data_IF_071898356046
#
_entry.id   IF_071898356046
#
_cell.length_a   1.000
_cell.length_b   1.000
_cell.length_c   1.000
_cell.angle_alpha   90.00
_cell.angle_beta   90.00
_cell.angle_gamma   90.00
#
_symmetry.space_group_name_H-M   'P 1'
#
loop_
_entity.id
_entity.type
_entity.pdbx_description
1 polymer ?
#
# COMPACT_ATOMS: atom_id res chain seq x y z
N UNK A 1 -6.42 -7.67 -1.96
CA UNK A 1 -6.89 -7.65 -0.58
C UNK A 1 -8.35 -8.00 -0.35
N UNK A 2 -9.20 -7.73 -1.50
CA UNK A 2 -10.84 -8.14 -1.44
C UNK A 2 -10.52 -9.34 -1.45
N UNK A 3 -10.05 -10.02 -2.41
CA UNK A 3 -9.46 -11.55 -2.73
C UNK A 3 -9.05 -12.20 -1.22
N UNK A 4 -8.32 -11.46 -0.54
CA UNK A 4 -7.39 -11.71 0.47
C UNK A 4 -8.48 -12.77 1.95
N UNK A 5 -9.15 -11.67 1.94
CA UNK A 5 -10.38 -11.86 3.46
C UNK A 5 -11.19 -12.95 2.93
N UNK A 6 -11.70 -12.57 1.96
CA UNK A 6 -12.77 -13.81 1.24
C UNK A 6 -12.13 -15.30 0.89
N UNK A 7 -10.82 -15.46 1.25
CA UNK A 7 -10.26 -16.96 1.06
C UNK A 7 -10.02 -17.45 2.53
N UNK A 8 -9.84 -16.44 3.35
CA UNK A 8 -9.59 -16.89 4.81
C UNK A 8 -10.37 -17.23 5.70
N UNK A 9 -11.76 -16.47 5.59
CA UNK A 9 -12.61 -16.49 6.49
C UNK A 9 -14.62 -15.73 6.43
N UNK A 10 -14.93 -16.50 5.24
CA UNK A 10 -16.57 -15.87 5.03
C UNK A 10 -17.40 -15.90 6.00
N UNK A 11 -17.04 -16.59 6.85
CA UNK A 11 -17.91 -15.96 8.26
C UNK A 11 -17.83 -14.36 8.99
N UNK A 12 -16.24 -14.00 8.77
CA UNK A 12 -15.81 -12.70 8.92
C UNK A 12 -16.22 -11.95 8.46
N UNK A 13 -16.27 -12.12 7.55
CA UNK A 13 -16.55 -11.23 6.20
C UNK A 13 -18.36 -11.05 6.42
N UNK A 14 -19.41 -11.46 6.23
CA UNK A 14 -20.58 -11.64 7.10
C UNK A 14 -20.69 -11.20 8.43
N UNK A 15 -19.62 -11.32 9.58
CA UNK A 15 -19.98 -10.50 10.73
C UNK A 15 -19.44 -9.61 10.55
N UNK A 16 -18.66 -9.02 9.46
CA UNK A 16 -18.08 -7.45 8.92
C UNK A 16 -19.63 -6.50 8.29
N UNK A 17 -20.19 -6.95 7.49
CA UNK A 17 -21.30 -6.73 6.80
C UNK A 17 -22.70 -6.97 7.22
N UNK A 18 -22.92 -7.66 8.43
CA UNK A 18 -23.95 -7.42 8.85
C UNK A 18 -23.92 -6.93 10.10
N UNK A 19 -22.93 -7.16 10.72
CA UNK A 19 -22.71 -6.45 12.37
C UNK A 19 -23.17 -7.66 13.77
N UNK A 20 -22.73 -8.11 14.47
CA UNK A 20 -23.08 -8.90 15.22
C UNK A 20 -24.45 -7.90 16.36
N UNK A 21 -25.27 -8.16 15.65
CA UNK A 21 -26.87 -7.80 16.27
C UNK A 21 -27.99 -8.76 14.98
N UNK A 22 -28.39 -10.22 15.11
CA UNK A 22 -29.53 -10.50 13.65
C UNK A 22 -30.56 -10.21 14.82
N UNK A 23 -31.39 -9.13 15.09
CA UNK A 23 -32.36 -9.58 16.06
C UNK A 23 -33.69 -10.70 16.11
N UNK A 24 -33.40 -11.42 16.74
CA UNK A 24 -34.11 -12.76 17.07
C UNK A 24 -35.38 -12.53 17.84
N UNK A 25 -36.52 -13.53 17.28
CA UNK A 25 -37.67 -13.66 17.37
C UNK A 25 -37.85 -15.44 18.37
N UNK A 26 -38.87 -15.52 19.28
CA UNK A 26 -38.64 -17.07 19.46
C UNK A 26 -40.75 -17.34 19.08
N UNK A 27 -40.38 -18.11 18.84
CA UNK A 27 -41.69 -19.13 17.85
C UNK A 27 -41.71 -20.53 18.58
N UNK A 28 -43.32 -20.60 18.58
CA UNK A 28 -43.36 -22.01 19.63
C UNK A 28 -43.49 -21.97 20.55
N UNK A 29 -43.92 -22.55 21.30
CA UNK A 29 -43.83 -22.50 22.93
C UNK A 29 -42.53 -22.25 23.51
N UNK A 30 -42.36 -21.24 23.51
CA UNK A 30 -40.36 -20.44 23.74
C UNK A 30 -38.90 -21.13 23.27
N UNK A 31 -39.27 -23.10 22.55
CA UNK A 31 -37.95 -23.21 22.14
C UNK A 31 -37.53 -22.96 20.58
N UNK A 32 -37.57 -22.25 19.98
CA UNK A 32 -37.43 -21.75 18.42
C UNK A 32 -37.13 -20.69 18.86
N UNK A 33 -35.52 -20.14 18.12
CA UNK A 33 -35.61 -18.76 18.12
C UNK A 33 -34.84 -18.85 16.49
N UNK A 34 -35.48 -17.84 16.13
CA UNK A 34 -35.60 -17.64 14.53
C UNK A 34 -35.12 -16.50 14.30
N UNK A 35 -34.02 -15.59 13.03
CA UNK A 35 -33.91 -14.50 12.88
C UNK A 35 -35.49 -13.71 12.77
N UNK A 36 -35.77 -12.03 13.55
CA UNK A 36 -36.53 -11.44 12.92
C UNK A 36 -36.43 -10.66 11.40
N UNK A 37 -37.67 -10.63 10.83
CA UNK A 37 -37.36 -10.12 9.47
C UNK A 37 -37.74 -8.34 9.66
N UNK A 38 -36.91 -7.71 8.94
CA UNK A 38 -36.95 -6.21 8.64
C UNK A 38 -38.35 -5.85 8.74
N UNK A 39 -39.57 -5.97 8.89
CA UNK A 39 -40.84 -5.56 9.41
C UNK A 39 -41.12 -5.89 10.84
N UNK A 40 -40.59 -6.64 11.33
CA UNK A 40 -40.33 -6.94 13.02
C UNK A 40 -39.62 -6.25 14.03
N UNK A 41 -38.85 -5.47 13.33
CA UNK A 41 -37.80 -4.23 13.85
C UNK A 41 -38.16 -3.25 14.35
N UNK A 42 -38.38 -3.37 15.98
CA UNK A 42 -38.46 -1.95 17.09
C UNK A 42 -37.68 -1.39 17.03
N UNK A 43 -37.87 0.23 17.36
CA UNK A 43 -37.12 1.07 17.68
C UNK A 43 -35.63 0.71 17.59
N UNK A 44 -35.63 0.12 19.42
CA UNK A 44 -34.20 -0.70 20.04
C UNK A 44 -33.37 -1.50 18.87
N UNK A 45 -33.98 -2.34 18.06
CA UNK A 45 -33.29 -3.26 17.05
C UNK A 45 -32.50 -2.27 16.17
N UNK A 46 -33.19 -1.43 15.97
CA UNK A 46 -32.54 -0.17 14.65
C UNK A 46 -31.49 0.79 15.74
N UNK A 47 -31.69 1.17 17.17
CA UNK A 47 -30.57 1.81 17.60
C UNK A 47 -29.65 0.69 17.61
N UNK A 48 -29.57 -0.46 17.98
CA UNK A 48 -28.70 -1.30 18.21
C UNK A 48 -27.33 -1.81 17.08
N UNK A 49 -28.44 -1.25 15.70
CA UNK A 49 -27.93 -1.84 14.92
C UNK A 49 -27.23 -0.67 14.05
N UNK A 50 -28.01 0.63 14.24
CA UNK A 50 -26.91 1.64 14.20
C UNK A 50 -25.60 2.04 15.37
N UNK A 51 -25.32 1.73 16.09
CA UNK A 51 -24.82 2.06 16.80
C UNK A 51 -23.38 0.87 16.59
N UNK A 52 -23.99 -0.52 15.97
CA UNK A 52 -22.64 -1.48 15.73
C UNK A 52 -22.22 -1.19 14.34
N UNK A 53 -23.02 -0.50 13.51
CA UNK A 53 -22.30 -0.22 12.03
C UNK A 53 -21.44 1.08 12.94
N UNK A 54 -21.53 2.25 13.40
CA UNK A 54 -20.54 3.56 13.91
C UNK A 54 -19.29 2.56 14.55
N UNK A 55 -19.17 1.41 15.05
CA UNK A 55 -18.07 0.92 15.59
C UNK A 55 -17.55 -0.20 14.53
N UNK A 56 -18.60 -0.21 13.61
CA UNK A 56 -17.31 -1.15 12.89
C UNK A 56 -16.89 0.00 11.82
N UNK A 57 -17.34 0.83 11.61
CA UNK A 57 -16.98 1.99 10.51
C UNK A 57 -15.60 2.32 11.13
N UNK A 58 -15.69 2.68 12.61
CA UNK A 58 -14.53 2.87 13.60
C UNK A 58 -13.16 2.21 13.55
N UNK A 59 -13.55 0.86 13.58
CA UNK A 59 -12.97 -0.66 13.72
C UNK A 59 -12.16 -0.19 11.99
N UNK A 60 -12.54 0.15 11.48
CA UNK A 60 -12.44 0.05 9.87
C UNK A 60 -11.27 1.20 9.35
N UNK A 61 -11.63 2.72 10.36
CA UNK A 61 -10.93 3.61 9.90
C UNK A 61 -9.92 3.43 10.76
N UNK A 62 -9.98 2.74 12.28
CA UNK A 62 -8.60 2.42 12.66
C UNK A 62 -7.89 1.36 11.95
N UNK A 63 -8.17 0.56 11.54
CA UNK A 63 -7.10 -0.25 10.47
C UNK A 63 -7.13 0.34 9.34
N UNK A 64 -7.96 0.99 8.55
CA UNK A 64 -7.28 1.66 7.79
C UNK A 64 -6.30 2.92 7.63
N UNK A 65 -6.28 3.48 9.80
CA UNK A 65 -5.49 4.49 9.45
C UNK A 65 -4.32 3.82 9.79
N UNK A 66 -4.13 2.62 10.85
CA UNK A 66 -2.93 1.52 10.98
C UNK A 66 -2.25 0.89 9.42
N UNK A 67 -2.98 1.12 8.53
CA UNK A 67 -2.57 0.61 6.92
C UNK A 67 -2.26 1.92 6.68
N UNK A 68 -3.05 2.44 6.27
CA UNK A 68 -2.56 4.04 5.59
C UNK A 68 -1.50 4.78 6.12
N UNK A 69 -1.18 4.34 7.75
CA UNK A 69 0.00 4.45 7.69
C UNK A 69 1.36 3.46 6.82
N UNK A 70 1.08 2.36 6.14
CA UNK A 70 1.95 1.86 5.30
C UNK A 70 1.43 2.65 4.02
N UNK A 71 0.64 2.88 3.32
CA UNK A 71 0.38 3.79 1.92
C UNK A 71 0.87 5.28 1.69
N UNK A 72 0.74 6.08 3.15
CA UNK A 72 1.17 7.39 3.49
C UNK A 72 2.72 7.49 3.43
N UNK A 73 3.26 6.52 4.46
CA UNK A 73 4.99 5.96 4.57
C UNK A 73 5.42 5.53 3.14
N UNK A 74 4.69 4.54 2.17
CA UNK A 74 5.20 4.47 0.93
C UNK A 74 5.01 5.15 0.22
N UNK A 75 3.76 6.28 0.04
CA UNK A 75 3.88 7.37 -0.90
C UNK A 75 5.10 8.77 -0.65
N UNK A 76 5.62 8.69 1.16
CA UNK A 76 6.28 9.72 1.60
C UNK A 76 7.86 8.76 0.92
N UNK A 77 7.87 7.78 1.17
CA UNK A 77 9.17 7.05 0.71
C UNK A 77 9.25 7.43 -0.48
N UNK A 78 8.27 6.93 -1.60
CA UNK A 78 8.57 7.28 -2.82
C UNK A 78 8.65 8.40 -3.48
N UNK A 79 8.22 9.62 -2.57
CA UNK A 79 8.37 11.01 -2.80
C UNK A 79 9.67 11.06 -2.71
N UNK A 80 10.49 10.64 -1.25
CA UNK A 80 11.55 11.32 -0.95
C UNK A 80 12.96 10.24 -2.01
N UNK A 81 12.44 8.95 -2.47
CA UNK A 81 13.36 8.50 -3.43
C UNK A 81 13.31 9.20 -5.12
N UNK A 82 12.43 9.65 -5.13
CA UNK A 82 11.83 10.07 -6.63
C UNK A 82 13.14 11.90 -6.30
N UNK A 83 12.86 12.24 -5.63
CA UNK A 83 13.68 13.23 -5.40
C UNK A 83 15.01 12.94 -5.14
N UNK A 84 15.38 12.17 -4.92
CA UNK A 84 16.98 12.01 -4.62
C UNK A 84 17.41 11.31 -5.60
N UNK A 85 16.51 11.03 -6.38
CA UNK A 85 16.96 10.29 -7.68
C UNK A 85 16.53 11.42 -8.71
N UNK A 86 15.95 12.07 -8.70
CA UNK A 86 15.82 13.70 -9.69
C UNK A 86 17.28 14.59 -9.34
N UNK A 87 17.48 14.74 -7.76
CA UNK A 87 18.97 15.61 -7.57
C UNK A 87 19.88 14.66 -7.43
N UNK A 88 19.94 13.84 -7.73
CA UNK A 88 21.46 12.73 -7.93
C UNK A 88 22.25 13.34 -8.37
N UNK A 89 23.35 13.36 -8.29
CA UNK A 89 24.67 13.53 -8.78
C UNK A 89 25.80 12.42 -8.04
N UNK A 90 26.88 12.94 -9.17
CA UNK A 90 27.99 11.94 -8.56
C UNK A 90 28.76 13.41 -7.34
N UNK A 91 30.03 12.99 -6.45
CA UNK A 91 30.48 13.75 -5.46
C UNK A 91 31.58 14.31 -5.88
N UNK A 92 32.18 15.15 -5.44
CA UNK A 92 33.28 15.49 -5.93
C UNK A 92 34.88 14.47 -5.47
N UNK A 93 34.38 13.68 -4.41
CA UNK A 93 35.49 12.54 -3.76
C UNK A 93 35.16 11.23 -4.09
N UNK A 94 34.10 11.15 -4.58
CA UNK A 94 33.37 9.75 -5.12
C UNK A 94 33.89 8.84 -6.51
N UNK A 95 34.03 7.83 -6.23
CA UNK A 95 34.61 6.61 -7.20
C UNK A 95 33.28 6.69 -8.11
N UNK A 96 33.28 6.32 -9.60
CA UNK A 96 32.15 6.36 -10.54
C UNK A 96 31.69 4.66 -10.09
N UNK A 97 32.23 3.57 -9.47
CA UNK A 97 32.25 2.69 -8.81
C UNK A 97 30.98 2.89 -7.90
N UNK A 98 31.33 3.69 -6.40
CA UNK A 98 30.61 3.98 -5.67
C UNK A 98 29.18 4.77 -6.03
N UNK A 99 29.68 6.03 -6.71
CA UNK A 99 28.43 6.71 -8.13
C UNK A 99 27.55 5.36 -8.36
N UNK A 100 27.87 4.70 -9.48
CA UNK A 100 26.92 3.82 -9.72
C UNK A 100 25.60 2.72 -8.81
N UNK A 101 26.86 2.37 -7.30
CA UNK A 101 25.89 1.83 -6.37
C UNK A 101 25.31 2.23 -5.99
N UNK A 102 25.33 3.35 -5.50
CA UNK A 102 24.21 4.55 -5.15
C UNK A 102 23.14 4.49 -5.73
N UNK A 103 23.41 4.84 -7.38
CA UNK A 103 22.16 5.28 -8.19
C UNK A 103 21.57 3.87 -8.09
N UNK A 104 22.08 2.67 -8.69
CA UNK A 104 21.45 1.20 -8.32
C UNK A 104 20.32 0.94 -6.81
N UNK A 105 20.63 1.45 -5.74
CA UNK A 105 20.47 1.04 -4.84
C UNK A 105 18.82 1.84 -4.75
N UNK A 106 18.81 3.20 -5.32
CA UNK A 106 17.97 4.50 -5.54
C UNK A 106 16.86 3.68 -6.29
N UNK A 107 17.31 3.15 -7.57
CA UNK A 107 16.49 2.28 -8.72
C UNK A 107 15.80 1.27 -7.93
N UNK A 108 16.73 0.15 -7.32
CA UNK A 108 16.09 -0.88 -6.71
C UNK A 108 14.62 -0.86 -5.62
N UNK A 109 15.09 -0.14 -4.85
CA UNK A 109 14.14 0.94 -3.40
C UNK A 109 12.84 1.33 -4.26
N UNK A 110 12.93 1.89 -5.72
CA UNK A 110 11.40 2.94 -6.30
C UNK A 110 10.55 1.59 -6.91
N UNK A 111 11.94 0.63 -7.36
CA UNK A 111 11.08 -1.01 -8.63
C UNK A 111 10.41 -1.43 -7.44
N UNK A 112 11.06 -1.74 -5.88
CA UNK A 112 10.35 -2.63 -4.80
C UNK A 112 9.26 -1.38 -4.12
N UNK A 113 9.13 -0.72 -4.56
CA UNK A 113 7.83 0.32 -4.27
C UNK A 113 6.67 0.45 -5.38
N UNK A 114 7.05 0.03 -6.24
CA UNK A 114 6.17 -0.57 -7.36
C UNK A 114 6.07 0.25 -8.69
N UNK A 115 7.36 2.20 -8.45
CA UNK A 115 8.08 2.65 -9.62
C UNK A 115 8.49 2.14 -10.55
N UNK A 116 8.58 1.94 -11.57
CA UNK A 116 9.27 1.74 -12.59
C UNK A 116 10.28 2.61 -13.45
N UNK A 117 11.23 3.14 -13.35
CA UNK A 117 11.48 4.20 -14.77
C UNK A 117 12.03 3.24 -15.73
N UNK A 118 12.18 3.67 -16.86
CA UNK A 118 12.60 3.33 -18.33
C UNK A 118 14.10 2.92 -18.13
N UNK A 119 14.75 2.04 -18.79
CA UNK A 119 16.25 2.05 -18.88
C UNK A 119 16.66 3.40 -19.94
N UNK A 120 15.73 3.45 -20.67
CA UNK A 120 16.48 4.67 -21.67
C UNK A 120 16.39 6.19 -20.77
N UNK A 121 15.52 6.15 -19.65
CA UNK A 121 15.65 7.62 -18.82
C UNK A 121 16.95 7.65 -17.95
N UNK A 122 17.26 6.20 -17.49
CA UNK A 122 18.49 5.48 -16.50
C UNK A 122 19.61 6.14 -17.45
N UNK A 123 19.51 5.44 -18.15
CA UNK A 123 20.84 5.61 -19.07
C UNK A 123 21.12 7.02 -19.31
N UNK A 124 20.39 7.79 -19.81
CA UNK A 124 20.29 9.25 -19.66
C UNK A 124 20.32 10.29 -18.82
N UNK A 125 20.38 9.78 -17.60
CA UNK A 125 20.84 10.29 -16.08
C UNK A 125 21.92 9.78 -16.05
N UNK A 126 22.07 8.65 -15.74
CA UNK A 126 23.95 8.42 -15.74
C UNK A 126 24.41 9.19 -16.30
N UNK A 127 24.73 9.55 -17.44
CA UNK A 127 25.10 9.91 -18.64
C UNK A 127 25.23 11.92 -18.45
N UNK A 128 24.21 12.24 -17.65
CA UNK A 128 24.41 13.40 -17.23
C UNK A 128 25.20 13.82 -16.03
N UNK A 129 25.34 13.17 -15.30
CA UNK A 129 25.79 13.02 -14.03
C UNK A 129 27.35 12.83 -14.03
N UNK A 130 27.68 12.18 -14.98
CA UNK A 130 29.02 11.95 -14.81
C UNK A 130 29.53 13.34 -15.41
N UNK A 131 30.97 13.43 -14.77
CA UNK A 131 32.22 14.49 -14.72
C UNK A 131 32.23 14.68 -16.51
N UNK A 132 32.85 15.83 -16.88
CA UNK A 132 32.62 16.15 -18.29
C UNK A 132 34.03 15.86 -18.87
N UNK A 133 34.88 14.94 -18.31
CA UNK A 133 36.23 14.32 -19.05
C UNK A 133 35.69 12.53 -19.90
N UNK A 134 35.95 13.34 -21.09
CA UNK A 134 35.02 12.15 -22.06
C UNK A 134 36.08 10.94 -22.06
N UNK A 135 37.05 10.24 -21.20
CA UNK A 135 37.21 8.82 -20.64
C UNK A 135 36.34 8.44 -19.89
N UNK A 136 35.73 9.23 -18.90
CA UNK A 136 34.49 8.53 -18.52
C UNK A 136 33.32 8.18 -18.94
N UNK A 137 32.65 8.70 -19.95
CA UNK A 137 31.76 8.73 -20.94
C UNK A 137 31.95 6.95 -21.86
N UNK A 138 32.94 7.00 -22.23
CA UNK A 138 33.30 5.59 -22.97
C UNK A 138 33.32 4.65 -21.87
N UNK A 139 33.49 4.49 -20.96
CA UNK A 139 33.75 3.47 -19.68
C UNK A 139 32.27 3.61 -19.53
N UNK A 140 31.51 4.04 -19.42
CA UNK A 140 29.91 3.78 -18.86
C UNK A 140 29.29 3.53 -19.66
N UNK A 141 29.46 3.78 -21.23
CA UNK A 141 29.00 2.70 -22.46
C UNK A 141 29.36 1.49 -22.32
N UNK A 142 30.49 1.03 -21.38
CA UNK A 142 30.70 -0.43 -21.94
C UNK A 142 30.30 -0.81 -20.58
N UNK A 143 29.55 -0.54 -19.50
CA UNK A 143 29.21 -1.07 -17.98
C UNK A 143 27.76 -0.86 -18.61
N UNK A 144 27.27 0.20 -19.12
CA UNK A 144 25.63 0.17 -18.84
C UNK A 144 24.74 -1.32 -19.99
N UNK A 145 25.88 -1.45 -20.56
CA UNK A 145 25.18 -2.79 -21.31
C UNK A 145 24.80 -3.86 -20.85
N UNK A 146 25.56 -3.99 -19.46
CA UNK A 146 25.17 -5.19 -18.46
C UNK A 146 23.87 -4.37 -17.28
N UNK A 147 23.26 -3.34 -17.45
CA UNK A 147 22.30 -2.95 -16.72
C UNK A 147 20.81 -3.81 -16.70
#
# INVERSE_FOLDING_TARGET
>A
MHDFILAEDLKLWDEICDGPFVPIKTVGEGTVTVPKTRKDYMNANRKAIEKNFKSAKEIWEALQTAHEGTTQVKQSKTDMLTTEYELFKMKEDESIQDMHTRFISIINELHSLGEVIPRNKLVRKILNVLPGSSESKVNVITETKNL
#
